data_IF_219737307765
#
_entry.id   IF_219737307765
#
_cell.length_a   1.000
_cell.length_b   1.000
_cell.length_c   1.000
_cell.angle_alpha   90.00
_cell.angle_beta   90.00
_cell.angle_gamma   90.00
#
_symmetry.space_group_name_H-M   'P 1'
#
loop_
_entity.id
_entity.type
_entity.pdbx_description
1 polymer ?
#
# COMPACT_ATOMS: atom_id res chain seq x y z
N UNK A 1 28.96 -10.65 10.37
CA UNK A 1 27.83 -10.99 10.64
C UNK A 1 26.73 -11.29 9.38
N UNK A 2 26.35 -12.82 9.31
CA UNK A 2 25.80 -12.83 7.73
C UNK A 2 24.46 -12.31 7.62
N UNK A 3 24.05 -11.91 6.57
CA UNK A 3 22.47 -11.25 6.68
C UNK A 3 21.94 -11.82 5.47
N UNK A 4 20.18 -12.04 5.90
CA UNK A 4 19.39 -13.23 5.35
C UNK A 4 18.29 -12.26 5.25
N UNK A 5 17.73 -12.53 3.48
CA UNK A 5 16.76 -12.05 2.85
C UNK A 5 15.40 -12.87 3.14
N UNK A 6 14.32 -12.48 3.42
CA UNK A 6 12.94 -13.54 3.38
C UNK A 6 12.12 -12.74 2.71
N UNK A 7 10.96 -13.46 1.96
CA UNK A 7 10.11 -12.91 0.72
C UNK A 7 8.80 -13.72 1.06
N UNK A 8 7.52 -12.85 0.97
CA UNK A 8 6.49 -13.60 0.89
C UNK A 8 5.66 -12.56 -0.37
N UNK A 9 5.56 -12.97 -1.54
CA UNK A 9 4.44 -13.05 -2.66
C UNK A 9 3.71 -14.47 -3.10
N UNK A 10 2.45 -13.64 -2.87
CA UNK A 10 1.40 -14.91 -2.87
C UNK A 10 -0.10 -14.38 -3.49
N UNK A 11 -0.65 -15.30 -3.87
CA UNK A 11 -1.81 -14.92 -4.73
C UNK A 11 -3.30 -14.74 -3.63
N UNK A 12 -2.95 -14.71 -2.34
CA UNK A 12 -3.71 -13.62 -1.80
C UNK A 12 -3.28 -12.68 -1.03
N UNK A 13 -2.27 -11.77 -1.38
CA UNK A 13 -1.86 -11.00 -1.51
C UNK A 13 -2.18 -9.84 -2.40
N UNK A 14 -3.34 -9.75 -2.94
CA UNK A 14 -4.19 -9.14 -3.52
C UNK A 14 -5.00 -7.89 -3.13
N UNK A 15 -4.82 -6.62 -3.81
CA UNK A 15 -6.09 -6.32 -3.08
C UNK A 15 -6.96 -5.59 -4.76
N UNK A 16 -8.22 -5.61 -5.14
CA UNK A 16 -8.95 -5.07 -6.60
C UNK A 16 -9.55 -3.74 -5.79
N UNK A 17 -8.84 -2.95 -6.68
CA UNK A 17 -8.95 -0.95 -5.96
C UNK A 17 -9.59 -0.76 -7.10
N UNK A 18 -10.69 0.77 -7.24
CA UNK A 18 -10.66 1.61 -8.27
C UNK A 18 -9.60 2.53 -7.60
N UNK A 19 -8.73 3.60 -8.89
CA UNK A 19 -8.35 4.72 -8.90
C UNK A 19 -7.93 5.20 -10.16
N UNK A 20 -7.43 6.55 -9.90
CA UNK A 20 -7.38 7.72 -10.56
C UNK A 20 -5.96 8.14 -10.07
N UNK A 21 -5.06 8.72 -11.21
CA UNK A 21 -4.12 9.55 -11.06
C UNK A 21 -4.19 11.19 -11.85
N UNK A 22 -3.76 11.47 -11.21
CA UNK A 22 -2.82 13.03 -12.21
C UNK A 22 -1.76 12.78 -12.45
N UNK A 23 -1.76 13.36 -13.71
CA UNK A 23 0.07 13.40 -14.52
C UNK A 23 0.13 15.37 -14.54
N UNK A 24 1.31 15.50 -15.27
CA UNK A 24 1.47 16.68 -15.31
C UNK A 24 0.45 17.90 -15.80
N UNK A 25 0.21 19.29 -15.33
CA UNK A 25 -0.33 19.89 -15.75
C UNK A 25 -2.07 19.72 -15.51
N UNK A 26 -2.80 19.60 -16.26
CA UNK A 26 -3.79 19.13 -15.82
C UNK A 26 -4.75 18.35 -16.16
N UNK A 27 -3.89 17.22 -16.52
CA UNK A 27 -4.15 15.76 -16.87
C UNK A 27 -4.35 14.93 -15.87
N UNK A 28 -5.78 14.24 -15.87
CA UNK A 28 -6.12 13.48 -15.35
C UNK A 28 -6.99 12.46 -16.11
N UNK A 29 -6.57 11.23 -15.49
CA UNK A 29 -7.17 10.08 -16.27
C UNK A 29 -8.58 9.75 -15.60
N UNK A 30 -9.52 8.80 -16.36
CA UNK A 30 -10.35 8.10 -15.86
C UNK A 30 -10.64 7.35 -14.80
N UNK A 31 -11.34 7.64 -13.71
CA UNK A 31 -11.67 6.23 -13.09
C UNK A 31 -11.36 4.92 -13.55
N UNK A 32 -10.50 4.31 -12.99
CA UNK A 32 -10.37 2.26 -13.41
C UNK A 32 -10.18 1.72 -12.39
N UNK A 33 -9.37 0.17 -12.58
CA UNK A 33 -9.49 -0.16 -11.17
C UNK A 33 -8.11 -1.12 -11.92
N UNK A 34 -7.53 -1.98 -11.12
CA UNK A 34 -6.56 -2.83 -11.01
C UNK A 34 -7.07 -4.27 -9.71
N UNK A 35 -6.32 -5.52 -10.06
CA UNK A 35 -6.04 -6.16 -9.51
C UNK A 35 -4.03 -6.08 -8.64
N UNK A 36 -4.10 -5.34 -7.88
CA UNK A 36 -2.88 -5.11 -7.49
C UNK A 36 -2.24 -6.24 -6.77
N UNK A 37 -0.48 -6.92 -6.92
CA UNK A 37 -0.45 -7.53 -6.25
C UNK A 37 0.79 -7.57 -5.58
N UNK A 38 1.08 -7.98 -3.89
CA UNK A 38 2.14 -7.41 -3.20
C UNK A 38 2.84 -8.60 -2.57
N UNK A 39 4.12 -8.06 -2.65
CA UNK A 39 5.25 -8.91 -1.97
C UNK A 39 6.02 -7.87 -1.33
N UNK A 40 6.12 -8.38 -0.20
CA UNK A 40 7.18 -7.76 0.92
C UNK A 40 8.07 -8.80 1.43
N UNK A 41 9.25 -8.21 1.21
CA UNK A 41 10.41 -9.37 1.79
C UNK A 41 10.58 -8.09 3.30
N UNK A 42 11.59 -8.93 3.98
CA UNK A 42 12.30 -8.29 4.81
C UNK A 42 13.73 -8.96 5.04
N UNK A 43 14.71 -8.20 5.59
CA UNK A 43 16.40 -8.50 5.94
C UNK A 43 16.52 -8.80 7.20
N UNK A 44 17.49 -9.81 8.00
CA UNK A 44 17.71 -10.05 9.16
C UNK A 44 19.14 -10.71 9.34
N UNK A 45 19.37 -10.79 11.05
CA UNK A 45 20.43 -11.70 11.11
C UNK A 45 18.80 -12.91 11.36
N UNK A 46 19.87 -14.53 11.35
CA UNK A 46 18.86 -15.41 11.99
C UNK A 46 18.84 -15.39 13.86
N UNK A 47 17.86 -15.57 14.19
CA UNK A 47 17.46 -15.77 15.64
C UNK A 47 18.85 -16.80 15.98
N UNK A 48 18.97 -16.96 17.30
CA UNK A 48 20.32 -17.43 17.85
C UNK A 48 19.34 -18.97 18.43
N UNK A 49 18.49 -19.03 18.71
CA UNK A 49 17.53 -20.42 18.97
C UNK A 49 16.80 -21.41 17.64
N UNK A 50 16.29 -20.72 17.04
CA UNK A 50 15.43 -20.78 16.37
C UNK A 50 15.76 -20.87 14.81
N UNK A 51 16.46 -20.13 14.78
CA UNK A 51 17.37 -20.21 13.25
C UNK A 51 16.73 -19.50 12.18
N UNK A 52 15.51 -18.44 12.43
CA UNK A 52 15.18 -17.73 10.84
C UNK A 52 15.06 -16.54 11.08
N UNK A 53 14.91 -15.94 10.29
CA UNK A 53 14.92 -14.42 10.05
C UNK A 53 13.58 -13.80 10.68
N UNK A 54 12.35 -14.15 10.41
CA UNK A 54 10.94 -13.93 10.93
C UNK A 54 9.97 -15.13 10.90
N UNK A 55 9.41 -15.26 11.46
CA UNK A 55 7.85 -16.47 11.19
C UNK A 55 7.67 -16.38 9.81
N UNK A 56 7.92 -16.73 8.83
CA UNK A 56 6.59 -16.28 7.65
C UNK A 56 4.87 -16.37 8.02
N UNK A 57 4.57 -16.83 9.28
CA UNK A 57 3.23 -17.12 9.56
C UNK A 57 2.85 -15.66 10.02
N UNK A 58 3.60 -14.95 10.82
CA UNK A 58 3.38 -13.15 11.66
C UNK A 58 3.48 -12.40 10.29
N UNK A 59 4.45 -12.45 9.06
CA UNK A 59 5.16 -11.64 8.24
C UNK A 59 3.26 -11.66 7.31
N UNK A 60 2.84 -12.81 7.14
CA UNK A 60 1.71 -13.29 6.23
C UNK A 60 0.53 -12.22 6.89
N UNK A 61 0.57 -12.94 8.18
CA UNK A 61 -0.60 -12.37 8.57
C UNK A 61 -0.95 -10.73 8.93
N UNK A 62 0.21 -10.05 8.65
CA UNK A 62 0.90 -8.76 8.97
C UNK A 62 0.08 -7.74 7.70
N UNK A 63 1.12 -8.41 6.28
CA UNK A 63 1.10 -8.21 5.15
C UNK A 63 -0.44 -8.32 4.69
N UNK A 64 -1.29 -9.52 4.78
CA UNK A 64 -2.40 -9.82 4.50
C UNK A 64 -3.64 -8.49 5.37
N UNK A 65 -3.25 -8.35 6.48
CA UNK A 65 -3.88 -7.54 7.66
C UNK A 65 -4.35 -6.04 6.28
N UNK A 66 -2.81 -5.40 6.46
CA UNK A 66 -2.57 -4.03 5.50
C UNK A 66 -2.94 -4.04 4.25
N UNK A 67 -3.00 -5.45 3.58
CA UNK A 67 -3.67 -5.34 2.14
C UNK A 67 -5.04 -5.47 2.12
N UNK A 68 -5.56 -6.14 2.97
CA UNK A 68 -7.20 -6.01 2.88
C UNK A 68 -7.68 -4.73 3.30
N UNK A 69 -6.90 -3.64 4.35
CA UNK A 69 -7.40 -2.41 4.89
C UNK A 69 -7.92 -1.79 2.87
N UNK A 70 -7.91 -1.92 2.06
CA UNK A 70 -7.83 -1.15 0.95
C UNK A 70 -8.48 -1.89 -0.32
N UNK A 71 -8.15 -3.19 -0.12
CA UNK A 71 -9.20 -3.79 -0.47
C UNK A 71 -10.43 -4.21 -1.27
N UNK A 72 -11.34 -4.01 -2.12
CA UNK A 72 -12.80 -3.64 -2.78
C UNK A 72 -12.87 -2.29 -2.60
N UNK A 73 -12.00 -1.06 -2.37
CA UNK A 73 -12.02 0.25 -2.32
C UNK A 73 -11.67 1.17 -3.80
N UNK A 74 -12.46 2.44 -3.35
CA UNK A 74 -12.01 3.23 -4.09
C UNK A 74 -10.84 4.07 -3.64
N UNK A 75 -9.62 4.18 -4.13
CA UNK A 75 -8.57 4.56 -3.51
C UNK A 75 -8.86 6.48 -3.69
N UNK A 76 -8.29 7.21 -2.48
CA UNK A 76 -8.19 8.72 -2.76
C UNK A 76 -7.34 9.57 -2.41
N UNK A 77 -6.19 9.91 -2.73
CA UNK A 77 -5.34 10.59 -2.13
C UNK A 77 -5.40 11.44 -1.89
N UNK A 78 -5.56 11.98 -0.37
CA UNK A 78 -5.77 13.11 0.24
C UNK A 78 -5.01 14.18 0.17
N UNK A 79 -3.36 14.16 0.33
CA UNK A 79 -2.58 14.92 -0.19
C UNK A 79 -2.39 15.74 -1.59
N UNK A 80 -3.07 14.98 -2.45
CA UNK A 80 -3.32 15.25 -3.77
C UNK A 80 -3.24 17.00 -3.84
N UNK A 81 -2.30 18.20 -4.53
CA UNK A 81 -2.77 19.64 -4.28
C UNK A 81 -3.78 19.66 -5.59
N UNK A 82 -4.09 19.33 -6.86
CA UNK A 82 -4.71 18.58 -7.47
C UNK A 82 -6.36 18.24 -7.35
N UNK A 83 -6.49 17.85 -6.17
CA UNK A 83 -8.25 17.25 -5.36
C UNK A 83 -7.95 18.17 -4.30
N UNK A 84 -9.43 18.15 -4.37
CA UNK A 84 -10.51 19.01 -3.32
C UNK A 84 -11.62 17.43 -2.87
N UNK A 85 -11.33 16.32 -1.81
CA UNK A 85 -11.81 15.44 -1.21
C UNK A 85 -12.55 16.05 -0.12
N UNK A 86 -13.93 16.08 0.08
CA UNK A 86 -15.07 15.94 1.10
C UNK A 86 -15.93 15.21 1.42
N UNK A 87 -15.17 14.30 2.72
CA UNK A 87 -16.48 13.71 3.62
C UNK A 87 -17.16 13.94 4.29
N UNK A 88 -18.26 13.26 3.89
CA UNK A 88 -19.95 13.48 4.64
C UNK A 88 -19.73 11.62 5.41
N UNK A 89 -20.98 12.10 6.64
CA UNK A 89 -21.16 10.38 6.88
C UNK A 89 -21.90 9.09 5.72
N UNK A 90 -22.16 9.59 4.82
CA UNK A 90 -22.43 8.69 3.53
C UNK A 90 -21.95 8.44 2.35
N UNK A 91 -21.46 10.12 2.67
CA UNK A 91 -20.32 10.11 0.72
C UNK A 91 -19.28 10.70 1.08
N UNK A 92 -17.90 10.73 0.28
CA UNK A 92 -16.68 11.18 -0.55
C UNK A 92 -17.23 12.01 -1.56
N UNK A 93 -16.82 12.98 -1.55
CA UNK A 93 -16.74 14.47 -3.10
C UNK A 93 -15.93 14.22 -3.24
N UNK A 94 -15.24 14.60 -4.85
CA UNK A 94 -14.16 14.78 -4.86
C UNK A 94 -14.09 15.83 -6.25
N UNK A 95 -13.44 16.59 -6.00
CA UNK A 95 -13.35 17.62 -7.27
C UNK A 95 -11.59 17.38 -7.78
N UNK A 96 -11.84 17.89 -9.34
CA UNK A 96 -10.42 17.69 -9.75
C UNK A 96 -10.00 18.92 -10.55
N UNK A 97 -8.84 19.65 -10.12
CA UNK A 97 -8.92 21.06 -10.25
C UNK A 97 -9.47 22.47 -10.14
N UNK A 98 -10.56 22.33 -8.97
CA UNK A 98 -11.67 22.63 -8.56
C UNK A 98 -13.16 22.49 -9.42
N UNK A 99 -13.27 21.86 -10.53
CA UNK A 99 -13.91 21.15 -10.73
C UNK A 99 -14.99 19.57 -10.74
N UNK A 100 -15.84 19.57 -9.72
CA UNK A 100 -16.51 18.55 -9.26
C UNK A 100 -16.75 17.26 -10.38
N UNK A 101 -16.19 16.06 -9.95
CA UNK A 101 -15.62 14.92 -10.63
C UNK A 101 -16.27 13.77 -10.26
N UNK A 102 -16.63 13.44 -9.30
CA UNK A 102 -16.94 12.40 -8.50
C UNK A 102 -17.51 11.99 -7.38
N UNK A 103 -18.49 11.10 -6.79
CA UNK A 103 -19.17 11.15 -5.31
C UNK A 103 -19.70 9.53 -5.30
N UNK A 104 -18.62 9.22 -4.20
CA UNK A 104 -18.82 7.72 -3.92
C UNK A 104 -19.39 7.52 -3.07
N UNK A 105 -20.17 6.37 -2.10
CA UNK A 105 -20.20 6.24 -1.02
C UNK A 105 -19.21 5.94 -0.47
N UNK A 106 -19.64 6.30 1.06
CA UNK A 106 -17.55 6.69 2.18
C UNK A 106 -17.45 4.97 2.28
N UNK A 107 -18.23 4.18 2.38
CA UNK A 107 -17.73 2.70 2.88
C UNK A 107 -17.20 2.05 1.99
N UNK A 108 -17.15 3.11 0.76
CA UNK A 108 -16.76 2.31 -0.48
C UNK A 108 -15.19 2.79 -1.19
N UNK A 109 -14.56 4.00 0.05
CA UNK A 109 -13.66 4.34 -0.23
C UNK A 109 -12.19 4.48 1.07
N UNK A 110 -11.23 4.23 0.35
CA UNK A 110 -9.98 4.44 0.88
C UNK A 110 -9.19 5.75 1.10
N UNK A 111 -8.96 6.59 2.36
CA UNK A 111 -8.82 7.72 2.01
C UNK A 111 -7.39 7.66 2.70
N UNK A 112 -6.70 7.90 1.76
CA UNK A 112 -5.13 7.37 1.97
C UNK A 112 -4.54 9.11 1.96
N UNK A 113 -3.21 9.12 2.68
CA UNK A 113 -2.16 10.26 3.29
C UNK A 113 -1.56 9.74 1.93
N UNK A 114 -1.95 10.26 0.53
CA UNK A 114 -0.92 10.00 -0.31
C UNK A 114 -0.75 11.21 -1.20
N UNK A 115 0.14 12.07 -1.86
CA UNK A 115 -0.19 12.53 -2.95
C UNK A 115 -0.77 12.39 -4.58
N UNK A 116 -0.78 10.89 -4.93
CA UNK A 116 -1.47 10.68 -5.65
C UNK A 116 -1.77 8.83 -5.09
N UNK A 117 -2.11 7.95 -5.88
CA UNK A 117 -2.43 6.52 -6.04
C UNK A 117 -1.65 5.77 -6.84
N UNK A 118 -0.59 6.17 -7.41
CA UNK A 118 0.51 5.43 -8.18
C UNK A 118 0.90 4.34 -7.51
N UNK A 119 1.78 3.37 -7.90
CA UNK A 119 2.09 2.09 -7.71
C UNK A 119 3.38 2.53 -6.43
N UNK A 120 4.52 2.99 -6.74
CA UNK A 120 5.58 3.55 -5.79
C UNK A 120 4.85 4.47 -4.73
N UNK A 121 4.01 5.30 -4.44
CA UNK A 121 3.13 5.61 -2.97
C UNK A 121 2.32 4.84 -2.48
N UNK A 122 1.46 3.76 -3.24
CA UNK A 122 0.68 2.69 -2.54
C UNK A 122 1.78 1.76 -1.73
N UNK A 123 3.38 1.53 -2.74
CA UNK A 123 4.19 0.57 -1.76
C UNK A 123 4.66 1.31 -0.76
N UNK A 124 5.13 2.71 -0.90
CA UNK A 124 5.63 3.56 0.37
C UNK A 124 4.66 3.18 1.46
N UNK A 125 3.14 3.62 0.96
CA UNK A 125 1.84 3.57 2.33
C UNK A 125 2.02 2.24 2.72
N UNK A 126 1.99 1.31 2.15
CA UNK A 126 1.95 0.23 2.57
C UNK A 126 3.00 -0.56 3.49
N UNK A 127 4.31 -0.14 2.71
CA UNK A 127 5.49 -0.57 3.42
C UNK A 127 5.75 0.23 4.66
N UNK A 128 5.22 1.20 4.96
CA UNK A 128 5.17 1.81 6.33
C UNK A 128 4.08 1.71 6.88
N UNK A 129 3.47 1.13 7.08
CA UNK A 129 1.76 0.47 7.63
C UNK A 129 2.72 -1.57 8.26
N UNK A 130 3.16 -2.09 7.16
CA UNK A 130 3.74 -2.96 7.42
C UNK A 130 4.65 -2.75 8.86
N UNK A 131 5.67 -1.71 8.18
CA UNK A 131 7.02 -1.85 9.44
C UNK A 131 6.05 -1.14 11.07
N UNK A 132 5.38 -0.65 10.67
CA UNK A 132 4.59 -0.17 11.91
C UNK A 132 3.89 -1.16 12.98
N UNK A 133 3.70 -2.64 11.75
CA UNK A 133 2.61 -3.27 12.19
C UNK A 133 3.75 -4.42 13.23
N UNK A 134 4.82 -4.64 12.36
CA UNK A 134 6.14 -5.63 12.61
C UNK A 134 6.41 -4.91 14.16
N UNK A 135 6.88 -3.54 13.84
CA UNK A 135 7.34 -2.67 15.60
C UNK A 135 6.16 -3.25 16.95
N UNK A 136 4.94 -2.82 16.43
CA UNK A 136 3.68 -3.46 17.21
C UNK A 136 3.86 -4.42 17.82
N UNK A 137 4.04 -5.63 17.13
CA UNK A 137 4.11 -6.98 17.78
C UNK A 137 5.52 -7.14 18.25
N UNK A 138 6.60 -5.87 18.17
CA UNK A 138 8.08 -6.53 18.88
C UNK A 138 9.02 -6.69 18.63
N UNK A 139 8.82 -7.29 16.65
CA UNK A 139 9.79 -7.45 15.94
C UNK A 139 10.58 -6.16 15.86
N UNK A 140 11.49 -6.22 16.14
CA UNK A 140 12.54 -4.60 16.18
C UNK A 140 14.05 -5.10 15.74
N UNK A 141 14.35 -6.28 15.37
CA UNK A 141 15.59 -6.81 15.08
C UNK A 141 15.63 -7.72 13.58
N UNK A 142 14.91 -6.87 12.35
CA UNK A 142 15.09 -6.80 11.34
C UNK A 142 15.95 -5.52 10.70
N UNK A 143 16.87 -5.41 9.93
CA UNK A 143 17.91 -4.41 9.35
C UNK A 143 16.89 -3.65 7.97
N UNK A 144 16.08 -4.17 7.31
CA UNK A 144 15.24 -4.09 6.10
C UNK A 144 14.06 -4.63 5.97
N UNK A 145 12.91 -3.25 5.23
CA UNK A 145 12.01 -3.62 4.35
C UNK A 145 11.50 -3.27 3.09
N UNK A 146 11.78 -4.39 2.86
CA UNK A 146 11.24 -3.99 0.94
C UNK A 146 9.28 -4.36 0.84
N UNK A 147 8.69 -3.61 0.06
CA UNK A 147 7.16 -3.87 -0.48
C UNK A 147 7.37 -3.69 -2.06
N UNK A 148 6.78 -4.27 -2.72
CA UNK A 148 6.42 -4.16 -3.90
C UNK A 148 5.04 -4.25 -4.40
N UNK A 149 4.49 -3.35 -4.91
CA UNK A 149 3.55 -3.53 -5.83
C UNK A 149 3.24 -3.42 -7.23
N UNK A 150 2.84 -4.36 -7.62
CA UNK A 150 2.05 -4.93 -9.34
C UNK A 150 1.27 -4.34 -9.28
N UNK A 151 0.89 -3.23 -10.33
CA UNK A 151 -0.40 -2.84 -10.96
C UNK A 151 -1.05 -3.69 -12.04
N UNK A 152 0.08 -4.17 -12.99
CA UNK A 152 -0.10 -5.09 -14.09
C UNK A 152 0.72 -5.90 -13.76
N UNK A 153 0.49 -7.21 -14.54
CA UNK A 153 1.19 -8.22 -14.95
C UNK A 153 2.67 -7.34 -15.63
N UNK A 154 3.62 -7.60 -15.20
CA UNK A 154 4.81 -7.39 -15.72
C UNK A 154 5.64 -5.82 -15.19
N UNK A 155 4.47 -5.04 -14.18
CA UNK A 155 4.50 -3.26 -14.22
C UNK A 155 4.84 -3.33 -12.69
N UNK A 156 5.68 -3.37 -11.52
CA UNK A 156 5.60 -2.90 -10.84
C UNK A 156 6.49 -1.79 -9.73
N UNK A 157 6.36 -1.44 -8.94
CA UNK A 157 7.06 -0.45 -7.91
C UNK A 157 7.80 -1.29 -6.70
N UNK A 158 8.96 -0.54 -6.48
CA UNK A 158 9.21 -1.45 -4.87
C UNK A 158 9.87 -0.08 -3.83
N UNK A 159 9.19 0.07 -2.94
CA UNK A 159 9.97 0.69 -1.93
C UNK A 159 10.36 0.15 -1.21
N UNK A 160 11.70 0.59 -0.33
CA UNK A 160 12.71 -0.07 0.57
C UNK A 160 12.97 0.96 1.81
N UNK A 161 13.11 0.50 2.88
CA UNK A 161 13.56 1.17 3.98
C UNK A 161 13.97 0.37 4.94
N UNK A 162 15.07 1.28 5.84
CA UNK A 162 16.09 0.61 6.69
C UNK A 162 15.17 1.08 8.09
N UNK A 163 15.00 -0.44 8.67
CA UNK A 163 14.02 -0.83 9.86
C UNK A 163 14.77 -0.08 11.18
#
# INVERSE_FOLDING_TARGET
MNTFRVSVSKDYLVFASAHFITFQGHRCETLHGHNYRVGIAVEGTLDDEVRFVVDFSVLKRIAKRVVDAIDHKVLLPLDNPKLAVTESAESVSVSVHGVPRYVFPRTDCALLPLANSTAELLAEYLGIQVRDALAAEGIRHLALLELEVEESPGQAATYRTTL
#
